data_IF_347411343173
#
_entry.id   IF_347411343173
#
_cell.length_a   1.000
_cell.length_b   1.000
_cell.length_c   1.000
_cell.angle_alpha   90.00
_cell.angle_beta   90.00
_cell.angle_gamma   90.00
#
_symmetry.space_group_name_H-M   'P 1'
#
loop_
_entity.id
_entity.type
_entity.pdbx_description
1 polymer ?
#
# COMPACT_ATOMS: atom_id res chain seq x y z
N UNK A 1 -2.82 -37.48 -75.21
CA UNK A 1 -4.08 -36.99 -73.63
C UNK A 1 -3.26 -36.66 -72.65
N UNK A 2 -3.35 -35.73 -72.40
CA UNK A 2 -2.73 -34.90 -71.01
C UNK A 2 -2.82 -33.69 -70.69
N UNK A 3 -4.16 -33.53 -69.97
CA UNK A 3 -4.43 -31.85 -69.42
C UNK A 3 -4.17 -31.82 -67.58
N UNK A 4 -3.19 -31.79 -67.37
CA UNK A 4 -2.94 -31.30 -65.72
C UNK A 4 -3.33 -30.07 -65.88
N UNK A 5 -4.62 -29.75 -65.00
CA UNK A 5 -4.83 -28.61 -64.26
C UNK A 5 -4.27 -28.18 -62.84
N UNK A 6 -3.19 -27.25 -62.85
CA UNK A 6 -2.56 -27.18 -61.91
C UNK A 6 -3.40 -25.49 -61.21
N UNK A 7 -4.17 -25.51 -60.37
CA UNK A 7 -4.35 -24.58 -59.93
C UNK A 7 -3.75 -23.82 -58.60
N UNK A 8 -2.90 -22.65 -58.88
CA UNK A 8 -2.00 -21.73 -58.32
C UNK A 8 -2.88 -20.24 -57.67
N UNK A 9 -3.87 -20.89 -56.57
CA UNK A 9 -4.33 -19.74 -55.84
C UNK A 9 -3.93 -19.82 -54.16
N UNK A 10 -2.86 -19.39 -53.71
CA UNK A 10 -2.71 -18.61 -52.29
C UNK A 10 -3.21 -17.41 -52.10
N UNK A 11 -4.06 -17.47 -51.12
CA UNK A 11 -4.71 -16.14 -50.07
C UNK A 11 -3.71 -16.67 -49.35
N UNK A 12 -3.09 -15.65 -48.79
CA UNK A 12 -2.01 -15.44 -48.21
C UNK A 12 -2.94 -14.22 -47.08
N UNK A 13 -3.34 -14.39 -46.16
CA UNK A 13 -3.93 -13.30 -44.87
C UNK A 13 -3.01 -12.89 -44.19
N UNK A 14 -2.53 -11.09 -44.49
CA UNK A 14 -1.21 -10.80 -43.40
C UNK A 14 -2.82 -10.20 -42.55
N UNK A 15 -2.11 -10.69 -40.87
CA UNK A 15 -2.66 -10.31 -39.85
C UNK A 15 -1.76 -8.98 -39.05
N UNK A 16 -2.19 -7.82 -38.73
CA UNK A 16 -2.24 -7.46 -38.49
C UNK A 16 -2.28 -7.38 -36.91
N UNK A 17 -1.39 -7.49 -35.92
CA UNK A 17 -1.32 -7.09 -34.58
C UNK A 17 -1.33 -5.88 -34.02
N UNK A 18 -2.78 -5.42 -33.42
CA UNK A 18 -2.47 -3.73 -32.80
C UNK A 18 -2.30 -4.38 -31.24
N UNK A 19 -1.46 -3.57 -30.63
CA UNK A 19 -1.65 -3.31 -29.43
C UNK A 19 -2.08 -1.93 -28.45
N UNK A 20 -3.12 -1.77 -28.22
CA UNK A 20 -3.65 -0.37 -27.56
C UNK A 20 -2.81 0.14 -26.38
N UNK A 21 -2.27 1.27 -26.63
CA UNK A 21 -1.77 1.33 -24.97
C UNK A 21 -2.87 2.04 -24.29
N UNK A 22 -3.41 1.77 -22.87
CA UNK A 22 -4.19 2.28 -22.15
C UNK A 22 -3.75 3.80 -21.71
N UNK A 23 -3.98 5.25 -22.20
CA UNK A 23 -3.43 6.41 -21.64
C UNK A 23 -5.26 7.02 -21.28
N UNK A 24 -4.77 6.85 -19.73
CA UNK A 24 -6.11 7.32 -18.72
C UNK A 24 -6.09 8.76 -18.42
N UNK A 25 -6.86 9.63 -17.58
CA UNK A 25 -6.62 10.31 -17.33
C UNK A 25 -5.41 10.50 -16.16
N UNK A 26 -5.31 12.38 -16.43
CA UNK A 26 -3.91 13.02 -15.61
C UNK A 26 -4.41 12.81 -13.82
N UNK A 27 -3.18 12.60 -13.17
CA UNK A 27 -3.60 12.80 -11.73
C UNK A 27 -3.28 14.17 -11.34
N UNK A 28 -4.00 15.25 -10.49
CA UNK A 28 -4.10 16.18 -9.89
C UNK A 28 -2.80 16.28 -8.76
N UNK A 29 -2.34 17.40 -8.99
CA UNK A 29 -0.74 17.38 -8.32
C UNK A 29 -0.96 18.48 -7.21
N UNK A 30 -0.50 17.95 -5.82
CA UNK A 30 -0.88 18.56 -4.79
C UNK A 30 0.49 19.45 -4.44
N UNK A 31 0.03 21.15 -3.83
CA UNK A 31 1.06 22.22 -3.36
C UNK A 31 1.62 22.04 -1.95
N UNK A 32 2.37 21.46 -1.51
CA UNK A 32 2.66 21.58 -0.09
C UNK A 32 4.24 21.61 -0.14
N UNK A 33 5.12 22.13 1.11
CA UNK A 33 6.30 22.85 1.46
C UNK A 33 6.69 21.40 2.49
N UNK A 34 7.12 20.04 1.47
CA UNK A 34 7.15 18.93 2.57
C UNK A 34 8.77 18.37 1.98
N UNK A 35 9.76 18.72 2.92
CA UNK A 35 10.85 18.09 2.72
C UNK A 35 11.45 16.72 2.66
N UNK A 36 10.65 16.09 1.43
CA UNK A 36 11.25 14.65 1.52
C UNK A 36 12.63 14.52 0.58
N UNK A 37 13.12 13.44 1.72
CA UNK A 37 14.84 12.95 0.93
C UNK A 37 14.50 11.96 0.07
N UNK A 38 13.33 11.10 -0.19
CA UNK A 38 13.26 9.99 -0.96
C UNK A 38 11.95 10.35 -2.69
N UNK A 39 12.03 9.00 -3.15
CA UNK A 39 11.29 9.60 -4.30
C UNK A 39 9.82 8.73 -4.24
N UNK A 40 8.75 9.70 -3.94
CA UNK A 40 7.73 10.01 -3.17
C UNK A 40 6.64 10.03 -4.21
N UNK A 41 5.78 8.50 -4.24
CA UNK A 41 4.88 8.56 -4.74
C UNK A 41 3.49 9.18 -4.84
N UNK A 42 2.85 10.09 -6.02
CA UNK A 42 1.97 10.91 -5.11
C UNK A 42 0.64 10.65 -4.75
N UNK A 43 0.85 11.23 -3.29
CA UNK A 43 -0.22 10.99 -1.62
C UNK A 43 -0.49 12.01 -1.63
N UNK A 44 -1.57 12.21 -0.59
CA UNK A 44 -2.25 13.34 0.11
C UNK A 44 -1.91 13.91 1.35
N UNK A 45 -0.98 14.25 1.74
CA UNK A 45 -0.57 14.46 2.80
C UNK A 45 -1.17 15.08 4.06
N UNK A 46 -2.04 14.85 5.35
CA UNK A 46 -2.86 15.06 6.17
C UNK A 46 -2.72 15.36 7.68
N UNK A 47 -1.85 16.39 7.82
CA UNK A 47 -1.43 17.01 9.42
C UNK A 47 -2.67 16.92 10.02
N UNK A 48 -2.82 16.34 10.49
CA UNK A 48 -3.91 16.75 11.57
C UNK A 48 -4.08 16.07 13.27
N UNK A 49 -4.52 16.65 14.08
CA UNK A 49 -4.56 16.28 15.82
C UNK A 49 -4.94 14.87 15.47
N UNK A 50 -4.25 14.05 16.62
CA UNK A 50 -4.96 12.61 16.76
C UNK A 50 -6.34 12.45 17.67
N UNK A 51 -7.00 11.87 17.17
CA UNK A 51 -8.56 11.99 16.87
C UNK A 51 -8.86 10.59 17.24
N UNK A 52 -7.87 9.43 16.96
CA UNK A 52 -7.95 8.31 17.55
C UNK A 52 -8.60 7.89 19.24
N UNK A 53 -9.22 7.18 19.61
CA UNK A 53 -8.74 6.61 21.31
C UNK A 53 -7.98 5.93 21.78
N UNK A 54 -7.18 6.91 22.58
CA UNK A 54 -5.90 6.56 23.31
C UNK A 54 -6.06 5.79 23.59
N UNK A 55 -4.54 4.86 23.65
CA UNK A 55 -4.24 4.18 23.97
C UNK A 55 -4.64 2.57 22.81
N UNK A 56 -5.09 2.87 21.63
CA UNK A 56 -5.31 1.81 20.49
C UNK A 56 -4.47 2.11 19.76
N UNK A 57 -4.31 0.97 19.19
CA UNK A 57 -2.96 0.75 18.15
C UNK A 57 -3.30 1.98 16.93
N UNK A 58 -4.45 1.94 16.53
CA UNK A 58 -4.63 3.36 15.68
C UNK A 58 -3.94 4.61 16.25
N UNK A 59 -4.18 5.22 17.42
CA UNK A 59 -3.75 6.16 18.03
C UNK A 59 -2.40 6.20 18.11
N UNK A 60 -1.83 4.99 18.26
CA UNK A 60 0.26 4.96 18.64
C UNK A 60 0.16 5.28 17.37
N UNK A 61 -0.10 4.78 15.98
CA UNK A 61 0.41 4.47 14.49
C UNK A 61 0.56 5.98 13.96
N UNK A 62 -0.89 6.69 14.46
CA UNK A 62 -1.01 8.15 13.92
C UNK A 62 0.24 8.98 14.43
N UNK A 63 0.32 8.45 15.49
CA UNK A 63 1.48 9.49 16.63
C UNK A 63 2.64 9.24 15.77
N UNK A 64 3.01 7.92 15.08
CA UNK A 64 4.45 7.70 14.85
C UNK A 64 4.38 7.72 13.71
N UNK A 65 3.66 8.18 13.00
CA UNK A 65 3.86 8.94 11.49
C UNK A 65 3.32 10.05 11.58
N UNK A 66 3.72 10.90 12.66
CA UNK A 66 3.54 12.68 12.64
C UNK A 66 2.12 12.93 12.43
N UNK A 67 1.26 12.59 12.36
CA UNK A 67 -0.14 12.41 12.03
C UNK A 67 -0.18 13.49 10.48
N UNK A 68 0.42 12.24 9.58
CA UNK A 68 0.40 12.71 8.09
C UNK A 68 -0.52 11.82 7.35
N UNK A 69 -1.04 10.81 8.38
CA UNK A 69 -2.25 10.64 7.61
C UNK A 69 -3.30 11.31 8.43
N UNK A 70 -4.69 10.67 7.49
CA UNK A 70 -6.21 11.07 7.84
C UNK A 70 -6.44 10.51 9.50
N UNK A 71 -7.39 11.85 10.16
CA UNK A 71 -7.72 11.20 11.43
C UNK A 71 -9.07 10.94 11.57
N UNK A 72 -9.65 10.04 10.28
CA UNK A 72 -10.93 9.93 10.14
C UNK A 72 -11.35 8.57 9.43
N UNK A 73 -9.96 7.81 9.31
CA UNK A 73 -9.92 6.43 8.73
C UNK A 73 -10.59 5.53 9.67
N UNK A 74 -10.76 5.75 10.64
CA UNK A 74 -11.68 4.50 11.39
C UNK A 74 -10.72 3.37 11.89
N UNK A 75 -11.37 2.65 12.12
CA UNK A 75 -10.70 1.26 12.83
C UNK A 75 -9.70 0.51 11.73
N UNK A 76 -8.69 -0.10 12.08
CA UNK A 76 -7.53 -0.65 11.77
C UNK A 76 -8.31 -1.07 10.76
N UNK A 77 -9.26 -2.47 10.77
CA UNK A 77 -9.65 -3.21 9.05
C UNK A 77 -9.58 -2.19 8.05
N UNK A 78 -10.51 -0.97 8.07
CA UNK A 78 -10.47 0.31 7.01
C UNK A 78 -9.57 1.12 6.41
N UNK A 79 -8.36 1.04 7.37
CA UNK A 79 -6.94 1.72 7.27
C UNK A 79 -6.76 1.73 5.47
N UNK A 80 -6.53 0.17 5.25
CA UNK A 80 -5.74 0.69 4.03
C UNK A 80 -6.67 1.05 2.87
N UNK A 81 -8.72 0.83 2.79
CA UNK A 81 -9.27 1.00 1.97
C UNK A 81 -9.73 2.86 2.04
N UNK A 82 -9.11 3.41 3.16
CA UNK A 82 -9.44 4.81 3.53
C UNK A 82 -7.66 5.78 3.05
N UNK A 83 -7.07 5.00 3.04
CA UNK A 83 -6.04 5.42 2.28
C UNK A 83 -5.56 5.39 0.96
N UNK A 84 -5.81 4.16 0.30
CA UNK A 84 -6.34 4.37 -0.94
C UNK A 84 -7.18 5.35 -1.63
N UNK A 85 -8.44 5.58 -1.12
CA UNK A 85 -9.13 6.67 -1.20
C UNK A 85 -8.68 7.79 -0.72
N UNK A 86 -7.68 8.01 0.19
CA UNK A 86 -6.85 9.53 0.36
C UNK A 86 -6.05 9.49 -0.47
N UNK A 87 -5.39 8.73 -2.01
CA UNK A 87 -4.25 8.61 -2.44
C UNK A 87 -3.33 7.87 -1.99
N UNK A 88 -3.26 7.63 -1.00
CA UNK A 88 -2.06 7.30 0.02
C UNK A 88 -1.47 5.75 -1.02
N UNK A 89 -0.31 5.27 -1.51
CA UNK A 89 0.13 3.99 -1.64
C UNK A 89 -0.08 3.22 -0.68
N UNK A 90 -0.71 1.90 -1.19
CA UNK A 90 -0.97 0.32 -0.66
C UNK A 90 -0.87 -0.49 -1.42
N UNK A 91 0.73 -1.46 -0.73
CA UNK A 91 0.56 -2.37 -1.50
C UNK A 91 0.77 -3.77 -0.07
N UNK A 92 1.56 -4.44 -0.69
CA UNK A 92 1.76 -5.60 -0.15
C UNK A 92 4.02 -5.57 0.33
N UNK A 93 4.35 -4.52 0.09
CA UNK A 93 5.77 -4.53 0.27
C UNK A 93 5.87 -3.82 1.96
N UNK A 94 6.77 -4.29 2.62
CA UNK A 94 7.84 -3.52 3.59
C UNK A 94 8.32 -2.52 3.37
N UNK A 95 8.44 -1.15 3.70
CA UNK A 95 9.06 -0.21 3.93
C UNK A 95 9.22 0.43 5.03
N UNK A 96 10.15 0.94 5.81
CA UNK A 96 10.54 1.52 6.75
C UNK A 96 9.78 2.91 6.93
N UNK A 97 8.92 3.50 7.72
CA UNK A 97 8.01 4.34 7.93
C UNK A 97 6.63 4.55 7.37
N UNK A 98 6.42 3.09 6.80
CA UNK A 98 5.01 2.81 6.26
C UNK A 98 4.26 2.24 7.40
N UNK A 99 3.04 1.89 7.17
CA UNK A 99 2.01 1.23 8.49
C UNK A 99 1.51 0.09 7.80
N UNK A 100 1.73 -1.09 8.73
CA UNK A 100 1.28 -2.29 8.39
C UNK A 100 -0.20 -2.17 8.85
N UNK A 101 -1.19 -2.73 7.99
CA UNK A 101 -2.81 -3.32 8.73
C UNK A 101 -2.89 -4.55 8.19
N UNK A 102 -3.64 -5.15 9.16
CA UNK A 102 -4.42 -6.68 9.12
C UNK A 102 -5.68 -6.32 9.24
N UNK A 103 -6.39 -7.16 8.48
CA UNK A 103 -8.17 -7.05 8.94
C UNK A 103 -8.28 -8.21 9.66
N UNK A 104 -7.26 -8.81 10.07
CA UNK A 104 -7.52 -10.17 11.42
C UNK A 104 -8.01 -9.65 12.66
N UNK A 105 -8.93 -10.16 12.82
CA UNK A 105 -9.93 -9.38 14.15
C UNK A 105 -11.15 -8.43 13.86
N UNK A 106 -11.97 -8.34 14.78
CA UNK A 106 -13.09 -7.61 14.68
C UNK A 106 -12.68 -6.28 14.20
N UNK A 107 -11.56 -5.46 14.72
CA UNK A 107 -11.71 -4.17 14.60
C UNK A 107 -10.09 -3.81 13.11
N UNK A 108 -9.84 -5.31 12.88
CA UNK A 108 -8.25 -5.18 12.53
C UNK A 108 -7.07 -4.74 13.27
N UNK A 109 -5.85 -4.71 12.77
CA UNK A 109 -4.81 -3.98 13.49
C UNK A 109 -3.97 -3.35 12.81
N UNK A 110 -3.53 -2.69 13.05
CA UNK A 110 -2.42 -1.47 12.61
C UNK A 110 -0.91 -1.76 13.40
N UNK A 111 0.15 -1.39 13.15
CA UNK A 111 1.49 -1.29 13.51
C UNK A 111 2.29 -0.81 12.33
N UNK A 112 3.39 0.46 13.20
CA UNK A 112 4.14 0.80 12.68
C UNK A 112 4.91 0.65 12.30
N UNK A 113 5.97 0.54 11.13
CA UNK A 113 7.50 -0.34 10.70
C UNK A 113 8.58 0.38 11.25
N UNK A 114 9.15 -0.35 11.73
CA UNK A 114 10.31 0.62 12.60
C UNK A 114 11.26 0.18 11.52
N UNK A 115 11.32 -0.86 11.05
CA UNK A 115 12.98 -1.10 10.05
C UNK A 115 12.17 -2.43 9.22
N UNK A 116 12.93 -2.55 7.89
CA UNK A 116 12.97 -3.38 6.90
C UNK A 116 14.51 -4.13 6.93
N UNK A 117 14.15 -5.76 7.65
CA UNK A 117 15.70 -6.07 7.30
C UNK A 117 16.24 -6.70 6.33
N UNK A 118 17.26 -7.15 5.97
CA UNK A 118 18.19 -7.42 5.14
C UNK A 118 17.25 -8.74 4.51
N UNK A 119 17.49 -9.38 5.51
CA UNK A 119 16.66 -10.99 5.05
C UNK A 119 15.07 -10.83 4.91
N UNK A 120 14.35 -9.65 4.89
CA UNK A 120 12.87 -9.54 4.73
C UNK A 120 12.20 -9.49 5.69
N UNK A 121 13.12 -9.93 6.99
CA UNK A 121 11.67 -9.72 8.05
C UNK A 121 11.69 -8.10 8.51
N UNK A 122 10.48 -7.74 9.22
CA UNK A 122 9.85 -6.68 9.23
C UNK A 122 9.76 -6.17 10.59
N UNK A 123 10.87 -5.34 11.52
CA UNK A 123 10.59 -4.70 12.77
C UNK A 123 9.21 -3.74 13.13
N UNK A 124 8.07 -4.08 13.63
CA UNK A 124 7.09 -3.65 13.42
C UNK A 124 7.22 -2.74 15.52
N UNK A 125 6.18 -1.85 15.55
CA UNK A 125 5.96 -1.44 17.04
C UNK A 125 4.47 -0.89 16.73
N UNK A 126 3.94 -1.47 18.21
CA UNK A 126 2.31 -1.00 18.05
C UNK A 126 2.09 -1.49 19.52
N UNK A 127 0.55 -0.93 19.46
CA UNK A 127 -0.17 -1.02 21.10
C UNK A 127 -1.31 -1.52 21.09
N UNK A 128 -1.40 -1.90 22.05
CA UNK A 128 -2.44 -2.94 22.37
C UNK A 128 -2.57 -4.00 21.64
N UNK A 129 -1.98 -4.87 21.13
CA UNK A 129 -1.69 -5.71 20.54
C UNK A 129 -1.85 -6.63 21.91
N UNK A 130 -1.02 -6.67 22.56
CA UNK A 130 -1.10 -8.56 23.41
C UNK A 130 -0.77 -8.06 24.82
N UNK A 131 -0.88 -6.43 25.43
CA UNK A 131 -0.78 -6.13 26.53
C UNK A 131 -1.68 -5.01 27.15
N UNK A 132 -3.08 -4.74 26.04
CA UNK A 132 -3.95 -3.97 26.71
C UNK A 132 -3.72 -2.65 26.40
N UNK A 133 -4.77 -1.47 26.85
CA UNK A 133 -4.43 -0.21 26.20
C UNK A 133 -3.68 0.67 27.06
N UNK A 134 -2.50 0.89 26.05
CA UNK A 134 -1.21 1.70 26.67
C UNK A 134 -0.35 0.87 26.26
N UNK A 135 -0.23 -0.48 26.33
CA UNK A 135 0.89 -0.99 26.59
C UNK A 135 1.54 -1.23 24.81
N UNK A 136 2.68 -0.78 24.60
CA UNK A 136 3.28 -0.83 23.37
C UNK A 136 4.54 -2.35 23.52
N UNK A 137 4.34 -2.33 22.23
CA UNK A 137 4.83 -4.26 21.90
C UNK A 137 5.67 -3.80 20.76
N UNK A 138 6.59 -4.51 20.80
CA UNK A 138 7.37 -4.69 19.32
C UNK A 138 7.42 -6.27 19.16
N UNK A 139 7.26 -6.66 17.83
CA UNK A 139 7.70 -7.66 16.88
C UNK A 139 8.36 -7.62 15.58
N UNK A 140 9.21 -9.03 15.53
CA UNK A 140 9.38 -9.09 14.24
C UNK A 140 8.57 -9.96 13.35
N UNK A 141 8.21 -9.54 12.64
CA UNK A 141 7.68 -10.28 11.04
C UNK A 141 8.11 -10.95 10.33
N UNK A 142 8.25 -12.67 10.11
CA UNK A 142 9.32 -13.37 9.20
C UNK A 142 8.86 -12.89 8.00
N UNK A 143 9.82 -12.55 6.77
CA UNK A 143 9.69 -12.44 5.70
C UNK A 143 8.45 -13.10 4.69
N UNK A 144 8.48 -14.54 5.44
CA UNK A 144 7.30 -15.22 4.40
C UNK A 144 5.96 -14.76 4.83
N UNK A 145 5.85 -13.70 6.01
CA UNK A 145 4.64 -13.84 6.68
C UNK A 145 4.11 -12.30 6.35
N UNK A 146 5.18 -11.70 6.00
CA UNK A 146 5.12 -9.91 5.42
C UNK A 146 4.54 -9.12 4.61
N UNK A 147 4.63 -10.35 3.70
CA UNK A 147 3.74 -10.11 2.25
C UNK A 147 2.70 -10.76 2.49
N UNK A 148 2.08 -11.18 3.35
CA UNK A 148 0.56 -11.15 3.89
C UNK A 148 -0.44 -9.94 4.52
N UNK A 149 -0.01 -9.02 4.93
CA UNK A 149 -0.36 -7.52 5.20
C UNK A 149 -0.16 -6.57 4.29
N UNK A 150 -1.01 -5.56 4.27
CA UNK A 150 -1.12 -4.31 3.52
C UNK A 150 -0.36 -2.96 4.34
N UNK A 151 0.78 -2.69 3.22
CA UNK A 151 1.54 -1.39 4.29
C UNK A 151 1.01 -0.30 3.44
N UNK A 152 0.76 0.66 4.20
CA UNK A 152 0.52 2.32 3.62
C UNK A 152 1.52 3.09 3.66
N UNK A 153 1.78 3.40 2.58
CA UNK A 153 3.32 4.68 2.47
C UNK A 153 2.98 5.97 2.64
N UNK A 154 3.57 6.62 3.44
CA UNK A 154 3.01 7.80 4.18
C UNK A 154 4.07 8.98 3.58
N UNK A 155 4.87 8.67 2.43
CA UNK A 155 6.18 9.54 2.30
C UNK A 155 5.78 10.99 1.49
#
# INVERSE_FOLDING_TARGET
MKKLLTATTLTAGIGAAMVGLDHGHDANAAEQTQTTNESTTQSASGSSANLYTSGQCTWYVFDKVDGSIGSTWGNANNWASAASAAGYTVNNSPEEGSILQSTSGPYGHVAYVEDVNSDGSVHVSEMNYNGGPYSVSERTIPAGEAGSYNYIHVD
#
